data_IF_182931762665
#
_entry.id   IF_182931762665
#
_cell.length_a   1.000
_cell.length_b   1.000
_cell.length_c   1.000
_cell.angle_alpha   90.00
_cell.angle_beta   90.00
_cell.angle_gamma   90.00
#
_symmetry.space_group_name_H-M   'P 1'
#
loop_
_entity.id
_entity.type
_entity.pdbx_description
1 polymer ?
#
# COMPACT_ATOMS: atom_id res chain seq x y z
N UNK A 1 20.10 -6.67 -27.52
CA UNK A 1 18.82 -6.31 -26.80
C UNK A 1 19.37 -6.69 -25.42
N UNK A 2 19.21 -5.59 -24.66
CA UNK A 2 19.61 -5.75 -23.31
C UNK A 2 18.92 -5.59 -22.24
N UNK A 3 18.30 -6.49 -21.40
CA UNK A 3 17.61 -7.41 -20.43
C UNK A 3 17.96 -6.28 -18.78
N UNK A 4 16.67 -5.58 -18.36
CA UNK A 4 16.98 -4.23 -17.81
C UNK A 4 17.39 -5.53 -16.04
N UNK A 5 18.18 -4.84 -15.59
CA UNK A 5 18.43 -5.75 -14.51
C UNK A 5 17.37 -5.39 -13.59
N UNK A 6 17.04 -6.62 -12.70
CA UNK A 6 16.22 -6.01 -11.54
C UNK A 6 16.73 -5.65 -10.15
N UNK A 7 17.60 -4.79 -10.30
CA UNK A 7 17.92 -3.88 -9.12
C UNK A 7 18.05 -2.79 -9.75
N UNK A 8 17.85 -1.97 -8.15
CA UNK A 8 17.26 -0.29 -8.10
C UNK A 8 18.40 0.58 -8.65
N UNK A 9 19.72 0.20 -9.92
CA UNK A 9 20.40 1.00 -10.05
C UNK A 9 19.97 2.22 -11.45
N UNK A 10 18.73 2.55 -11.63
CA UNK A 10 18.13 2.77 -12.61
C UNK A 10 17.43 4.51 -11.87
N UNK A 11 17.49 4.92 -10.75
CA UNK A 11 17.11 5.83 -10.35
C UNK A 11 18.13 6.82 -10.09
N UNK A 12 18.10 8.08 -11.43
CA UNK A 12 19.22 9.29 -11.08
C UNK A 12 19.90 9.28 -9.88
N UNK A 13 21.24 9.80 -9.17
CA UNK A 13 21.72 10.01 -7.53
C UNK A 13 20.40 11.75 -7.54
N UNK A 14 20.02 10.94 -6.36
CA UNK A 14 18.92 12.34 -5.88
C UNK A 14 19.68 13.68 -5.37
N UNK A 15 19.69 14.36 -6.21
CA UNK A 15 20.60 15.47 -6.31
C UNK A 15 19.66 16.39 -5.21
N UNK A 16 20.54 16.39 -4.09
CA UNK A 16 19.81 17.74 -3.32
C UNK A 16 19.37 18.96 -4.02
N UNK A 17 18.15 19.49 -4.33
CA UNK A 17 17.55 20.92 -4.71
C UNK A 17 17.76 21.33 -3.54
N UNK A 18 18.14 22.80 -3.70
CA UNK A 18 18.41 23.96 -2.83
C UNK A 18 18.83 23.79 -1.14
N UNK A 19 19.82 22.58 -1.45
CA UNK A 19 20.61 22.08 0.31
C UNK A 19 19.26 21.37 1.42
N UNK A 20 18.26 21.71 0.46
CA UNK A 20 16.82 20.25 1.22
C UNK A 20 17.45 19.28 1.22
N UNK A 21 17.49 18.21 1.75
CA UNK A 21 17.61 16.84 1.79
C UNK A 21 15.87 16.24 1.42
N UNK A 22 15.94 15.50 0.28
CA UNK A 22 14.66 14.53 -0.01
C UNK A 22 14.21 13.89 1.06
N UNK A 23 12.54 13.40 1.20
CA UNK A 23 12.21 12.85 0.75
C UNK A 23 12.17 11.46 0.08
N UNK A 24 12.30 10.61 0.67
CA UNK A 24 12.09 8.96 0.10
C UNK A 24 11.09 8.46 -0.27
N UNK A 25 10.15 8.22 -1.37
CA UNK A 25 8.50 7.55 -1.15
C UNK A 25 8.91 6.16 -1.64
N UNK A 26 8.66 4.63 -0.86
CA UNK A 26 9.29 3.60 -1.52
C UNK A 26 7.14 3.16 -1.63
N UNK A 27 6.89 3.18 -3.02
CA UNK A 27 5.62 2.06 -3.28
C UNK A 27 5.90 0.83 -3.04
N UNK A 28 4.94 0.24 -2.36
CA UNK A 28 5.29 -1.49 -1.52
C UNK A 28 3.87 -2.03 -1.96
N UNK A 29 3.57 -2.67 -3.25
CA UNK A 29 2.38 -3.45 -3.61
C UNK A 29 2.82 -4.77 -2.87
N UNK A 30 1.86 -5.97 -4.06
CA UNK A 30 2.26 -7.30 -3.44
C UNK A 30 1.11 -8.12 -4.76
N UNK A 31 1.65 -9.28 -4.84
CA UNK A 31 1.09 -10.02 -6.07
C UNK A 31 0.91 -11.63 -5.50
N UNK A 32 -0.55 -11.50 -5.73
CA UNK A 32 -1.67 -12.09 -5.08
C UNK A 32 -3.04 -11.81 -5.36
N UNK A 33 -3.87 -13.07 -5.49
CA UNK A 33 -5.44 -13.06 -6.03
C UNK A 33 -6.16 -11.87 -5.49
N UNK A 34 -7.15 -11.48 -5.97
CA UNK A 34 -7.46 -10.38 -6.04
C UNK A 34 -9.32 -11.02 -6.66
N UNK A 35 -9.78 -12.09 -6.20
CA UNK A 35 -11.08 -12.63 -7.03
C UNK A 35 -11.09 -12.81 -7.94
N UNK A 36 -11.93 -13.23 -8.93
CA UNK A 36 -11.68 -13.67 -10.20
C UNK A 36 -11.57 -12.61 -11.14
N UNK A 37 -11.81 -11.40 -11.06
CA UNK A 37 -12.27 -9.82 -11.51
C UNK A 37 -11.32 -9.36 -11.75
N UNK A 38 -9.99 -9.07 -10.71
CA UNK A 38 -8.91 -8.28 -10.73
C UNK A 38 -7.83 -9.08 -10.81
N UNK A 39 -6.68 -8.71 -11.66
CA UNK A 39 -5.29 -9.22 -11.71
C UNK A 39 -4.57 -9.52 -10.30
N UNK A 40 -3.17 -9.93 -10.49
CA UNK A 40 -2.57 -10.18 -9.31
C UNK A 40 -1.80 -8.95 -8.89
N UNK A 41 -1.76 -8.67 -9.76
CA UNK A 41 -0.64 -7.14 -9.64
C UNK A 41 -1.56 -5.66 -9.14
N UNK A 42 -2.58 -6.39 -8.80
CA UNK A 42 -3.50 -5.28 -8.10
C UNK A 42 -3.28 -4.14 -7.33
N UNK A 43 -2.49 -4.56 -5.87
CA UNK A 43 -1.69 -3.54 -5.31
C UNK A 43 -0.50 -2.91 -5.82
N UNK A 44 -0.01 -3.91 -6.55
CA UNK A 44 1.32 -2.91 -7.57
C UNK A 44 0.98 -1.92 -8.39
N UNK A 45 -0.58 -1.99 -9.12
CA UNK A 45 -0.92 -0.97 -10.00
C UNK A 45 -1.14 -0.23 -9.37
N UNK A 46 -2.13 -0.54 -7.54
CA UNK A 46 -2.97 0.80 -6.86
C UNK A 46 -1.54 1.75 -6.52
N UNK A 47 -0.04 0.70 -6.11
CA UNK A 47 0.50 1.68 -5.24
C UNK A 47 1.61 2.61 -6.63
N UNK A 48 1.85 2.02 -7.70
CA UNK A 48 2.01 3.11 -8.93
C UNK A 48 1.18 3.90 -9.11
N UNK A 49 -0.12 3.88 -9.50
CA UNK A 49 -0.73 4.78 -9.86
C UNK A 49 -1.23 5.58 -8.89
N UNK A 50 -1.30 5.69 -7.02
CA UNK A 50 -1.35 6.49 -5.98
C UNK A 50 -0.13 7.61 -6.41
N UNK A 51 1.01 6.43 -6.31
CA UNK A 51 2.43 7.37 -6.53
C UNK A 51 2.73 8.60 -7.22
N UNK A 52 2.14 8.08 -8.76
CA UNK A 52 2.11 8.86 -9.80
C UNK A 52 1.14 10.36 -9.87
N UNK A 53 0.13 10.16 -9.44
CA UNK A 53 -1.21 11.10 -8.60
C UNK A 53 -0.60 12.14 -7.96
N UNK A 54 0.27 11.43 -6.66
CA UNK A 54 0.95 12.21 -5.60
C UNK A 54 2.13 12.90 -6.11
N UNK A 55 2.88 12.46 -6.73
CA UNK A 55 4.10 12.85 -7.61
C UNK A 55 3.37 14.07 -8.75
N UNK A 56 2.48 14.08 -9.03
CA UNK A 56 1.15 15.51 -9.74
C UNK A 56 1.38 16.22 -8.72
N UNK A 57 0.66 16.04 -7.60
CA UNK A 57 0.00 16.53 -6.62
C UNK A 57 1.14 17.80 -5.96
N UNK A 58 2.41 17.34 -5.52
CA UNK A 58 3.72 17.56 -4.90
C UNK A 58 3.55 19.30 -5.02
N UNK A 59 3.50 20.01 -3.71
CA UNK A 59 3.68 21.52 -4.26
C UNK A 59 5.03 21.61 -4.64
N UNK A 60 5.77 22.85 -5.00
CA UNK A 60 6.74 23.49 -5.45
C UNK A 60 7.95 23.08 -4.94
N UNK A 61 7.91 23.17 -3.38
CA UNK A 61 9.14 23.42 -2.66
C UNK A 61 9.21 22.02 -1.67
N UNK A 62 8.23 21.28 -2.04
CA UNK A 62 8.92 19.67 -1.81
C UNK A 62 9.52 19.24 -2.17
N UNK A 63 11.08 18.54 -1.97
CA UNK A 63 11.82 17.59 -2.48
C UNK A 63 11.18 16.35 -2.06
N UNK A 64 11.04 15.25 -3.06
CA UNK A 64 10.49 14.21 -2.45
C UNK A 64 11.21 13.27 -4.31
N UNK A 65 11.30 12.44 -3.57
CA UNK A 65 12.25 11.29 -4.62
C UNK A 65 11.17 9.74 -4.87
N UNK A 66 10.97 9.50 -5.83
CA UNK A 66 10.12 8.02 -5.41
C UNK A 66 10.56 7.24 -6.06
N UNK A 67 11.08 6.27 -5.20
CA UNK A 67 11.58 4.79 -5.65
C UNK A 67 10.84 3.86 -6.69
N UNK A 68 10.90 3.08 -7.58
CA UNK A 68 10.48 1.72 -8.45
C UNK A 68 9.52 1.16 -6.99
N UNK A 69 8.35 0.83 -7.56
CA UNK A 69 7.39 -0.36 -6.61
C UNK A 69 7.82 -1.61 -6.53
N UNK A 70 7.96 -2.03 -5.20
CA UNK A 70 7.99 -3.37 -4.72
C UNK A 70 6.80 -4.14 -5.76
N UNK A 71 6.84 -5.18 -6.40
CA UNK A 71 5.86 -5.76 -7.48
C UNK A 71 5.58 -7.15 -6.24
N UNK A 72 6.68 -7.45 -5.16
CA UNK A 72 6.33 -8.83 -4.31
C UNK A 72 6.52 -8.12 -2.88
N UNK A 73 5.01 -8.27 -2.27
CA UNK A 73 5.96 -7.90 -0.71
C UNK A 73 5.10 -9.34 0.01
N UNK A 74 4.46 -8.81 1.05
CA UNK A 74 4.58 -10.36 1.72
C UNK A 74 2.93 -10.38 2.26
N UNK A 75 2.49 -11.52 1.30
CA UNK A 75 1.09 -12.16 0.93
C UNK A 75 0.99 -13.58 1.57
N UNK A 76 1.64 -14.35 2.99
CA UNK A 76 1.53 -15.37 3.05
C UNK A 76 -0.15 -15.99 3.40
N UNK A 77 -0.97 -14.92 3.65
CA UNK A 77 -2.65 -15.22 3.63
C UNK A 77 -2.90 -15.99 2.49
N UNK A 78 -2.35 -15.36 1.09
CA UNK A 78 -2.89 -15.80 -0.07
C UNK A 78 -1.98 -17.03 -0.78
N UNK A 79 -1.62 -17.75 0.17
CA UNK A 79 -0.53 -18.63 -0.40
C UNK A 79 -1.38 -20.11 -1.06
N UNK A 80 -2.56 -20.21 -0.47
CA UNK A 80 -3.70 -21.18 -0.84
C UNK A 80 -3.84 -21.50 -2.96
N UNK A 81 -3.63 -20.17 -2.89
CA UNK A 81 -3.45 -20.03 -4.31
C UNK A 81 -2.21 -20.29 -5.02
N UNK A 82 -2.66 -20.52 -6.59
CA UNK A 82 -0.97 -20.79 -7.42
C UNK A 82 -1.30 -19.85 -8.14
N UNK A 83 0.23 -19.16 -7.84
CA UNK A 83 0.63 -17.99 -8.98
C UNK A 83 0.58 -16.91 -7.90
N UNK A 84 0.08 -16.87 -6.77
CA UNK A 84 0.90 -16.05 -5.77
C UNK A 84 1.76 -15.60 -5.61
N UNK A 85 2.99 -14.51 -5.62
CA UNK A 85 4.06 -14.52 -5.16
C UNK A 85 4.54 -13.88 -4.01
N UNK A 86 5.30 -14.18 -2.74
CA UNK A 86 5.61 -13.53 -1.48
C UNK A 86 6.70 -13.94 -1.62
N UNK A 87 6.97 -12.79 -0.18
CA UNK A 87 8.47 -12.83 0.16
C UNK A 87 8.12 -13.53 1.71
N UNK A 88 9.42 -14.14 2.06
CA UNK A 88 9.31 -14.69 3.66
C UNK A 88 9.42 -13.14 3.80
N UNK A 89 8.73 -13.42 5.76
CA UNK A 89 8.62 -12.26 6.66
C UNK A 89 10.35 -11.53 6.93
N UNK A 90 11.03 -12.18 7.08
CA UNK A 90 12.26 -11.66 7.21
C UNK A 90 13.03 -11.01 6.00
N UNK A 91 12.92 -11.63 4.76
CA UNK A 91 13.04 -11.18 3.36
C UNK A 91 12.84 -9.95 3.37
N UNK A 92 11.46 -9.87 3.41
CA UNK A 92 10.74 -8.53 3.31
C UNK A 92 11.62 -7.43 4.33
N UNK A 93 11.74 -7.66 5.42
CA UNK A 93 12.30 -6.82 6.47
C UNK A 93 13.64 -6.70 6.29
N UNK A 94 14.53 -7.14 5.90
CA UNK A 94 15.72 -6.73 5.43
C UNK A 94 15.92 -6.53 4.00
N UNK A 95 15.15 -6.89 3.17
CA UNK A 95 15.09 -5.94 1.97
C UNK A 95 14.89 -4.40 1.94
N UNK A 96 13.61 -3.85 2.73
CA UNK A 96 13.17 -2.80 2.51
C UNK A 96 14.47 -2.08 4.24
N UNK A 97 14.85 -2.91 5.07
CA UNK A 97 16.26 -2.15 5.44
C UNK A 97 17.28 -1.71 4.55
N UNK A 98 17.78 -2.79 4.14
CA UNK A 98 18.61 -2.34 3.28
C UNK A 98 18.25 -1.48 2.24
N UNK A 99 17.17 -0.98 1.63
CA UNK A 99 16.87 0.29 0.94
C UNK A 99 17.34 1.36 1.55
N UNK A 100 16.80 1.35 3.01
CA UNK A 100 16.73 2.31 3.91
C UNK A 100 18.92 2.62 4.22
N UNK A 101 19.41 1.96 4.28
CA UNK A 101 20.17 1.55 4.58
C UNK A 101 21.17 2.63 3.45
N UNK A 102 20.99 1.96 1.95
CA UNK A 102 21.60 3.02 0.85
C UNK A 102 21.08 3.96 1.04
N UNK A 103 19.45 4.67 1.09
CA UNK A 103 19.67 5.95 1.13
C UNK A 103 20.05 6.66 2.28
N UNK A 104 20.54 6.21 3.24
CA UNK A 104 20.87 6.43 4.51
C UNK A 104 22.63 6.91 4.16
N UNK A 105 23.37 6.03 3.28
CA UNK A 105 24.88 6.52 2.90
C UNK A 105 24.70 7.47 2.19
N UNK A 106 23.51 7.73 1.29
CA UNK A 106 23.16 8.98 0.39
C UNK A 106 22.89 9.81 1.25
N UNK A 107 22.89 9.81 2.01
CA UNK A 107 22.47 11.10 3.24
C UNK A 107 21.28 11.41 3.43
N UNK A 108 20.07 10.87 2.80
CA UNK A 108 18.41 10.92 3.06
C UNK A 108 18.23 10.16 4.59
N UNK A 109 17.83 11.29 4.86
CA UNK A 109 17.24 10.50 6.36
C UNK A 109 15.71 10.56 6.41
N UNK A 110 14.99 10.50 5.36
CA UNK A 110 13.08 10.98 5.60
C UNK A 110 13.03 9.62 4.54
N UNK A 111 12.22 8.41 4.96
CA UNK A 111 11.24 7.56 4.00
C UNK A 111 10.23 7.43 4.40
N UNK A 112 9.23 7.23 3.45
CA UNK A 112 8.00 6.81 3.42
C UNK A 112 7.52 5.73 2.93
N UNK A 113 7.03 4.82 3.49
CA UNK A 113 6.87 3.65 2.96
C UNK A 113 4.93 4.00 2.28
N UNK A 114 4.96 3.75 1.54
CA UNK A 114 3.47 3.80 0.49
C UNK A 114 2.54 2.53 0.55
N UNK A 115 2.31 2.01 1.18
CA UNK A 115 1.51 0.71 0.70
C UNK A 115 0.54 0.32 0.62
N UNK A 116 -0.02 -0.46 -0.71
CA UNK A 116 -1.27 -1.04 -0.99
C UNK A 116 -1.64 -2.21 -0.39
N UNK A 117 -1.02 -2.92 0.06
CA UNK A 117 -0.91 -4.37 1.01
C UNK A 117 -1.19 -4.45 1.84
N UNK A 118 -2.28 -4.75 2.56
CA UNK A 118 -2.28 -5.19 3.97
C UNK A 118 -1.34 -6.24 4.75
N UNK A 119 -0.86 -7.06 4.22
CA UNK A 119 0.08 -7.80 4.75
C UNK A 119 1.28 -7.57 5.02
N UNK A 120 1.68 -6.07 4.38
CA UNK A 120 2.89 -5.73 4.40
C UNK A 120 3.23 -4.63 5.53
N UNK A 121 1.78 -4.50 6.11
CA UNK A 121 1.90 -3.56 7.15
C UNK A 121 2.49 -3.23 8.97
N UNK A 122 2.21 -4.69 9.21
CA UNK A 122 3.44 -5.31 10.18
C UNK A 122 4.57 -5.22 10.12
N UNK A 123 5.09 -5.51 8.82
CA UNK A 123 6.60 -5.57 9.01
C UNK A 123 6.83 -4.17 8.51
N UNK A 124 6.41 -3.31 8.34
CA UNK A 124 6.40 -1.97 7.84
C UNK A 124 6.60 -1.40 9.11
N UNK A 125 6.48 -1.69 10.28
CA UNK A 125 6.54 -1.37 11.51
C UNK A 125 7.71 -1.31 12.04
N UNK A 126 7.98 -2.52 11.62
CA UNK A 126 9.29 -3.35 12.38
C UNK A 126 10.48 -2.16 11.46
N UNK A 127 10.78 -2.36 10.37
CA UNK A 127 11.10 -1.56 9.35
C UNK A 127 11.50 -0.53 9.74
N UNK A 128 10.44 0.38 10.20
CA UNK A 128 10.25 2.27 10.28
C UNK A 128 11.19 2.25 11.80
N UNK A 129 10.78 1.12 12.97
CA UNK A 129 11.52 1.41 14.09
C UNK A 129 12.61 0.57 13.78
N UNK A 130 13.40 -0.05 13.31
CA UNK A 130 14.69 -0.57 12.99
C UNK A 130 16.19 0.63 11.77
N UNK A 131 14.98 1.27 11.08
CA UNK A 131 15.63 2.40 10.18
C UNK A 131 15.65 3.09 11.19
N UNK A 132 14.99 3.89 11.96
CA UNK A 132 15.32 4.72 13.02
C UNK A 132 16.23 4.38 13.90
N UNK A 133 16.85 3.10 14.49
CA UNK A 133 17.63 2.81 15.21
C UNK A 133 19.00 2.65 14.73
N UNK A 134 19.20 2.20 13.30
CA UNK A 134 20.39 1.76 12.58
C UNK A 134 21.03 2.58 12.02
N UNK A 135 20.16 3.51 11.53
CA UNK A 135 20.33 4.39 10.16
C UNK A 135 19.72 5.87 10.30
N UNK A 136 19.83 6.40 12.06
CA UNK A 136 18.87 7.51 12.53
C UNK A 136 17.97 8.33 11.31
N UNK A 137 16.95 7.68 10.84
CA UNK A 137 16.17 7.86 9.67
C UNK A 137 14.97 8.36 10.32
N UNK A 138 14.09 8.76 10.12
CA UNK A 138 12.44 9.38 10.03
C UNK A 138 12.03 8.45 9.08
N UNK A 139 11.68 6.95 9.45
CA UNK A 139 10.85 6.06 8.49
C UNK A 139 9.58 6.33 8.87
N UNK A 140 8.76 6.15 8.18
CA UNK A 140 6.93 6.33 8.33
C UNK A 140 6.47 5.29 7.34
N UNK A 141 5.65 4.20 8.22
CA UNK A 141 5.04 3.66 7.40
C UNK A 141 3.24 3.66 7.56
N UNK A 142 3.12 3.71 6.09
CA UNK A 142 1.55 4.32 6.01
C UNK A 142 1.11 2.98 4.44
N UNK A 143 -0.32 3.87 4.47
CA UNK A 143 -1.17 3.11 3.34
C UNK A 143 -1.73 4.14 2.76
N UNK A 144 -2.13 3.91 1.39
CA UNK A 144 -3.38 5.04 0.82
C UNK A 144 -4.20 5.51 1.27
N UNK A 145 -4.81 3.88 2.04
CA UNK A 145 -6.44 3.91 2.92
C UNK A 145 -6.15 4.35 4.23
N UNK A 146 -5.45 4.73 4.95
CA UNK A 146 -5.11 5.12 6.30
C UNK A 146 -5.39 6.70 6.44
N UNK A 147 -6.00 7.44 5.33
CA UNK A 147 -6.63 8.59 5.39
C UNK A 147 -7.44 8.77 5.84
N UNK A 148 -8.33 7.59 5.51
CA UNK A 148 -9.92 7.45 6.11
C UNK A 148 -10.39 7.19 4.68
N UNK A 149 -12.11 7.47 4.15
CA UNK A 149 -12.20 7.25 2.81
C UNK A 149 -13.28 9.02 3.04
N UNK A 150 -13.48 9.56 1.86
CA UNK A 150 -13.90 10.48 1.33
C UNK A 150 -15.82 10.01 1.86
N UNK A 151 -16.58 11.24 2.58
CA UNK A 151 -17.73 11.18 3.09
C UNK A 151 -18.49 11.02 1.80
N UNK A 152 -19.82 9.78 2.23
CA UNK A 152 -20.59 9.49 0.74
C UNK A 152 -20.42 8.73 -0.20
N UNK A 153 -18.64 8.09 -0.54
CA UNK A 153 -18.61 7.08 -1.39
C UNK A 153 -18.84 5.71 -1.14
N UNK A 154 -18.40 5.50 0.19
CA UNK A 154 -18.79 4.21 0.68
C UNK A 154 -19.35 3.88 2.12
N UNK A 155 -20.56 3.86 2.01
CA UNK A 155 -21.29 3.47 3.42
C UNK A 155 -20.35 2.79 4.50
N UNK A 156 -20.18 3.14 5.67
CA UNK A 156 -19.31 2.41 6.67
C UNK A 156 -20.16 1.37 7.34
N UNK A 157 -20.96 0.57 6.94
CA UNK A 157 -21.22 -0.96 6.90
C UNK A 157 -20.22 -1.60 5.83
N UNK A 158 -20.92 -1.10 4.84
CA UNK A 158 -20.03 -1.51 3.37
C UNK A 158 -18.46 -1.52 4.03
N UNK A 159 -17.93 -1.26 4.60
CA UNK A 159 -16.30 -0.82 4.62
C UNK A 159 -16.10 -1.63 5.56
N UNK A 160 -16.88 -1.99 6.44
CA UNK A 160 -16.58 -2.52 7.74
C UNK A 160 -16.04 -3.93 6.76
N UNK A 161 -16.47 -4.82 5.54
CA UNK A 161 -16.78 -6.05 5.31
C UNK A 161 -16.10 -5.88 4.19
N UNK A 162 -15.77 -5.19 3.81
CA UNK A 162 -14.76 -4.79 2.08
C UNK A 162 -13.41 -4.64 2.34
N UNK A 163 -12.65 -6.47 2.56
CA UNK A 163 -11.13 -6.45 3.17
C UNK A 163 -10.29 -6.58 1.98
N UNK A 164 -10.78 -6.88 1.26
CA UNK A 164 -10.08 -8.02 -0.07
C UNK A 164 -10.97 -7.68 -1.37
N UNK A 165 -10.72 -6.83 -2.40
CA UNK A 165 -10.68 -7.00 -3.71
C UNK A 165 -12.42 -6.81 -3.95
N UNK A 166 -12.64 -5.88 -3.15
CA UNK A 166 -14.17 -5.53 -3.06
C UNK A 166 -14.52 -4.15 -3.51
N UNK A 167 -15.19 -3.11 -3.26
CA UNK A 167 -15.59 -2.14 -3.95
C UNK A 167 -14.81 -0.92 -3.97
N UNK A 168 -13.77 -0.91 -2.94
CA UNK A 168 -12.45 0.07 -2.88
C UNK A 168 -11.79 -0.22 -4.10
N UNK A 169 -11.19 -1.30 -3.75
CA UNK A 169 -9.86 -1.30 -4.87
C UNK A 169 -10.39 -1.58 -6.42
N UNK A 170 -11.53 -2.55 -6.76
CA UNK A 170 -12.27 -2.59 -8.13
C UNK A 170 -12.31 -1.26 -8.50
N UNK A 171 -13.15 -0.79 -7.74
CA UNK A 171 -13.11 1.32 -8.39
C UNK A 171 -12.04 1.61 -8.14
N UNK A 172 -10.88 2.14 -7.26
CA UNK A 172 -9.70 2.33 -7.83
C UNK A 172 -8.99 1.91 -9.10
N UNK A 173 -9.01 0.39 -9.07
CA UNK A 173 -8.60 -0.26 -10.46
C UNK A 173 -9.56 0.30 -11.97
N UNK A 174 -10.82 0.16 -12.03
CA UNK A 174 -11.50 1.21 -12.50
C UNK A 174 -11.15 2.80 -13.17
N UNK A 175 -10.80 3.32 -12.22
CA UNK A 175 -9.69 4.52 -12.19
C UNK A 175 -8.66 4.21 -12.90
N UNK A 176 -7.84 3.55 -12.18
CA UNK A 176 -6.19 3.61 -13.08
C UNK A 176 -6.24 2.64 -14.64
N UNK A 177 -6.96 1.81 -14.76
CA UNK A 177 -6.40 0.82 -15.37
C UNK A 177 -8.00 -0.19 -15.64
N UNK A 178 -8.51 0.66 -16.36
CA UNK A 178 -9.91 -0.59 -16.50
C UNK A 178 -9.86 -1.74 -17.65
N UNK A 179 -8.67 -1.22 -18.20
CA UNK A 179 -8.94 -2.41 -19.67
C UNK A 179 -8.45 -3.76 -18.52
N UNK A 180 -8.03 -4.10 -17.56
CA UNK A 180 -7.18 -4.93 -16.39
C UNK A 180 -8.80 -5.16 -15.46
N UNK A 181 -9.91 -4.96 -15.36
CA UNK A 181 -11.12 -5.19 -14.90
C UNK A 181 -11.98 -6.18 -15.10
N UNK A 182 -12.32 -6.94 -15.19
CA UNK A 182 -13.57 -8.10 -15.96
C UNK A 182 -14.77 -7.73 -14.87
N UNK A 183 -15.27 -6.89 -15.18
CA UNK A 183 -16.71 -6.39 -14.39
C UNK A 183 -17.82 -7.84 -14.84
N UNK A 184 -17.22 -8.39 -15.82
CA UNK A 184 -18.68 -9.33 -16.30
C UNK A 184 -18.54 -10.90 -14.74
N UNK A 185 -16.93 -10.35 -14.18
CA UNK A 185 -16.84 -11.39 -13.17
C UNK A 185 -16.75 -11.10 -11.74
N UNK A 186 -17.08 -9.10 -11.70
CA UNK A 186 -17.17 -8.95 -10.53
C UNK A 186 -18.63 -8.95 -9.93
N UNK A 187 -18.73 -9.16 -8.55
CA UNK A 187 -20.15 -10.25 -7.59
C UNK A 187 -19.74 -9.15 -6.10
N UNK A 188 -20.65 -9.39 -5.42
CA UNK A 188 -20.73 -9.51 -4.17
C UNK A 188 -20.17 -10.81 -3.42
N UNK A 189 -19.05 -10.56 -3.00
CA UNK A 189 -18.32 -11.46 -2.48
C UNK A 189 -18.11 -11.69 -0.65
N UNK A 190 -19.48 -12.17 -0.37
CA UNK A 190 -19.58 -12.61 1.01
C UNK A 190 -18.33 -12.58 1.77
N UNK A 191 -18.32 -12.05 3.09
CA UNK A 191 -17.00 -11.77 3.88
C UNK A 191 -17.57 -12.79 5.11
N UNK A 192 -17.24 -13.49 5.74
CA UNK A 192 -17.21 -14.50 6.98
C UNK A 192 -16.88 -13.42 8.10
N UNK A 193 -16.41 -12.75 7.71
CA UNK A 193 -15.88 -11.19 8.63
C UNK A 193 -17.28 -10.80 9.71
N UNK A 194 -18.64 -10.68 8.61
CA UNK A 194 -19.73 -10.23 9.26
C UNK A 194 -20.46 -11.72 10.26
N UNK A 195 -20.17 -12.90 9.36
CA UNK A 195 -19.92 -14.09 10.54
C UNK A 195 -19.57 -13.97 12.27
N UNK A 196 -17.95 -13.38 11.84
CA UNK A 196 -17.52 -13.11 13.28
C UNK A 196 -17.74 -11.80 14.14
N UNK A 197 -18.03 -10.62 13.48
CA UNK A 197 -18.85 -9.71 13.74
C UNK A 197 -20.39 -10.48 14.95
N UNK A 198 -21.55 -10.74 14.33
CA UNK A 198 -22.18 -11.51 14.65
C UNK A 198 -22.10 -12.50 16.10
N UNK A 199 -20.98 -13.30 16.12
CA UNK A 199 -20.60 -14.21 16.84
C UNK A 199 -19.70 -13.79 18.52
N UNK A 200 -19.02 -12.68 17.85
CA UNK A 200 -18.31 -12.42 18.63
C UNK A 200 -18.05 -10.62 19.28
N UNK A 201 -17.70 -10.63 20.47
CA UNK A 201 -17.37 -9.35 20.78
C UNK A 201 -16.76 -8.41 20.26
N UNK A 202 -15.08 -8.73 19.97
CA UNK A 202 -14.29 -8.12 19.65
C UNK A 202 -13.61 -8.87 18.71
N UNK A 203 -13.41 -10.18 18.30
CA UNK A 203 -12.38 -11.19 18.08
C UNK A 203 -12.94 -10.64 16.48
N UNK A 204 -11.63 -10.52 15.57
CA UNK A 204 -12.67 -10.35 14.26
C UNK A 204 -11.00 -10.42 13.30
N UNK A 205 -11.33 -10.70 12.18
CA UNK A 205 -10.23 -10.88 10.86
C UNK A 205 -9.76 -9.38 11.19
N UNK A 206 -10.48 -7.96 10.83
CA UNK A 206 -9.97 -7.15 10.38
C UNK A 206 -9.97 -6.05 11.47
N UNK A 207 -9.35 -5.43 11.85
CA UNK A 207 -9.86 -4.45 12.98
C UNK A 207 -8.81 -4.02 14.00
N UNK A 208 -8.79 -4.18 15.73
CA UNK A 208 -8.20 -3.58 16.64
C UNK A 208 -7.48 -4.69 17.20
N UNK A 209 -8.42 -6.03 17.25
CA UNK A 209 -8.45 -7.35 17.52
C UNK A 209 -8.29 -8.44 16.94
N UNK A 210 -7.17 -8.53 15.77
CA UNK A 210 -7.00 -9.01 14.39
C UNK A 210 -6.60 -10.68 15.25
N UNK A 211 -7.13 -11.76 14.33
CA UNK A 211 -6.53 -12.51 14.56
C UNK A 211 -6.07 -13.22 13.35
N UNK A 212 -5.02 -14.27 13.03
CA UNK A 212 -4.36 -14.36 12.07
C UNK A 212 -5.59 -14.90 11.23
N UNK A 213 -5.53 -14.94 9.90
CA UNK A 213 -6.51 -15.37 8.87
C UNK A 213 -5.53 -16.05 7.26
N UNK A 214 -6.02 -16.84 6.64
CA UNK A 214 -5.97 -16.70 4.79
C UNK A 214 -7.43 -16.41 3.91
N UNK A 215 -6.88 -15.95 3.19
CA UNK A 215 -7.65 -15.17 2.13
C UNK A 215 -9.05 -16.42 2.56
N UNK A 216 -8.50 -17.69 2.07
CA UNK A 216 -10.01 -19.09 1.60
C UNK A 216 -10.81 -18.97 3.10
N UNK A 217 -9.83 -18.30 4.27
CA UNK A 217 -10.81 -18.28 5.71
C UNK A 217 -12.14 -17.58 5.86
N UNK A 218 -12.03 -16.26 5.07
CA UNK A 218 -13.12 -14.79 4.67
C UNK A 218 -13.65 -15.13 3.18
N UNK A 219 -13.53 -15.52 2.01
CA UNK A 219 -13.93 -16.22 0.97
C UNK A 219 -13.44 -17.26 -0.30
N UNK A 220 -13.65 -18.42 0.15
CA UNK A 220 -13.32 -18.83 -1.02
C UNK A 220 -12.48 -18.93 -2.57
N UNK A 221 -13.74 -17.58 -2.83
CA UNK A 221 -13.17 -16.99 -4.33
C UNK A 221 -12.21 -15.90 -4.29
N UNK A 222 -10.90 -15.58 -2.93
CA UNK A 222 -10.21 -15.12 -2.84
C UNK A 222 -10.63 -13.06 -3.11
N UNK A 223 -11.74 -13.17 -2.67
CA UNK A 223 -12.07 -11.54 -2.79
C UNK A 223 -13.26 -11.58 -1.51
N UNK A 224 -13.45 -10.46 -0.91
CA UNK A 224 -14.23 -10.13 0.25
C UNK A 224 -14.71 -8.66 0.36
N UNK A 225 -15.92 -8.19 0.43
CA UNK A 225 -16.42 -7.19 -0.65
C UNK A 225 -17.12 -7.37 -1.71
N UNK A 226 -18.50 -6.28 -1.98
CA UNK A 226 -19.35 -5.79 -2.96
C UNK A 226 -18.44 -5.31 -4.52
N UNK A 227 -17.64 -6.37 -4.97
CA UNK A 227 -17.04 -5.34 -6.12
C UNK A 227 -18.01 -5.26 -7.64
N UNK A 228 -19.07 -5.59 -7.39
CA UNK A 228 -20.09 -5.42 -8.37
C UNK A 228 -20.93 -3.73 -7.90
N UNK A 229 -20.64 -3.49 -7.13
CA UNK A 229 -20.75 -1.70 -6.70
C UNK A 229 -19.86 -0.89 -7.37
N UNK A 230 -18.46 -1.27 -8.01
CA UNK A 230 -17.68 -0.38 -7.80
C UNK A 230 -17.95 0.13 -9.45
N UNK A 231 -17.48 1.59 -9.22
CA UNK A 231 -17.08 2.62 -10.24
C UNK A 231 -15.62 3.27 -10.42
N UNK A 232 -15.51 3.65 -11.54
CA UNK A 232 -14.74 4.64 -11.81
C UNK A 232 -14.95 6.06 -10.93
N UNK A 233 -15.36 6.63 -10.95
CA UNK A 233 -15.81 7.54 -10.29
C UNK A 233 -15.69 7.26 -9.32
N UNK A 234 -16.07 6.30 -7.69
CA UNK A 234 -15.83 6.19 -6.82
C UNK A 234 -14.07 6.00 -6.71
N UNK A 235 -13.24 5.18 -7.14
CA UNK A 235 -12.24 5.26 -7.19
C UNK A 235 -11.44 6.68 -7.91
N UNK A 236 -11.91 7.36 -8.66
CA UNK A 236 -11.19 8.85 -8.12
C UNK A 236 -11.35 9.63 -7.23
N UNK A 237 -12.44 9.60 -6.34
CA UNK A 237 -12.91 9.98 -5.19
C UNK A 237 -11.70 9.74 -4.27
N UNK A 238 -11.85 8.34 -3.99
CA UNK A 238 -10.70 7.29 -2.93
C UNK A 238 -9.02 8.05 -3.17
N UNK A 239 -9.18 8.46 -4.80
CA UNK A 239 -7.61 8.21 -4.70
C UNK A 239 -7.48 9.86 -4.42
N UNK A 240 -8.23 10.78 -4.54
CA UNK A 240 -7.68 11.92 -4.55
C UNK A 240 -7.84 12.32 -3.25
N UNK A 241 -8.74 11.88 -2.50
CA UNK A 241 -9.10 11.60 -0.94
C UNK A 241 -7.21 11.60 -0.25
N UNK A 242 -7.03 9.80 -0.80
CA UNK A 242 -5.78 9.43 -0.65
C UNK A 242 -4.71 10.66 -0.62
N UNK A 243 -4.51 11.16 -1.91
CA UNK A 243 -3.14 11.87 -2.13
C UNK A 243 -3.46 12.97 -1.51
N UNK A 244 -4.57 13.65 -0.78
CA UNK A 244 -4.73 14.86 -0.45
C UNK A 244 -3.92 14.75 1.02
N UNK A 245 -4.52 13.27 1.44
CA UNK A 245 -3.50 12.84 2.91
C UNK A 245 -2.41 12.73 2.76
N UNK A 246 -2.04 12.00 1.84
CA UNK A 246 -0.38 11.60 1.40
C UNK A 246 0.64 13.46 1.42
N UNK A 247 -0.23 14.09 0.59
CA UNK A 247 0.43 15.46 0.94
C UNK A 247 0.89 16.00 1.98
N UNK A 248 -0.51 16.00 2.67
CA UNK A 248 0.01 16.36 4.12
C UNK A 248 0.72 16.15 5.07
N UNK A 249 0.71 14.61 4.58
CA UNK A 249 1.80 13.80 5.74
C UNK A 249 3.16 13.91 5.00
N UNK A 250 3.52 14.08 3.58
CA UNK A 250 4.91 14.68 3.11
C UNK A 250 5.35 16.14 3.62
N UNK A 251 4.47 16.91 4.07
CA UNK A 251 4.36 18.19 4.89
C UNK A 251 4.83 18.03 5.89
N UNK A 252 4.21 17.72 6.78
CA UNK A 252 4.78 17.07 7.78
C UNK A 252 6.17 16.48 7.87
N UNK A 253 6.37 15.45 7.07
CA UNK A 253 7.58 14.41 7.25
C UNK A 253 8.65 15.60 6.79
N UNK A 254 8.08 16.71 6.14
CA UNK A 254 9.49 17.71 5.47
C UNK A 254 9.92 18.91 6.36
N UNK A 255 8.74 19.34 7.32
CA UNK A 255 8.65 19.96 8.36
C UNK A 255 9.24 19.65 9.70
N UNK A 256 9.26 18.41 9.78
CA UNK A 256 9.90 17.52 11.01
C UNK A 256 11.78 17.31 10.66
N UNK A 257 12.01 17.90 12.00
CA UNK A 257 13.55 18.07 12.39
C UNK A 257 14.33 16.99 12.86
N UNK A 258 15.22 16.06 12.43
CA UNK A 258 14.92 15.14 12.58
C UNK A 258 16.17 14.59 13.31
N UNK A 259 17.06 16.07 14.12
CA UNK A 259 18.01 15.99 15.20
C UNK A 259 17.22 16.38 16.42
N UNK A 260 16.00 16.35 16.46
CA UNK A 260 14.83 16.59 17.68
C UNK A 260 14.62 15.13 18.38
N UNK A 261 15.50 13.84 17.52
CA UNK A 261 15.87 12.57 18.05
C UNK A 261 16.80 12.43 18.88
N UNK A 262 17.14 12.50 19.38
CA UNK A 262 18.57 12.28 20.41
C UNK A 262 18.64 11.03 20.51
#
# INVERSE_FOLDING_TARGET
MMTPSPRFDDSDPVSARGGRRPIAVLPLGAHEQHGPHLPFETDTLIAEGVAERLKAALPAGLSVTFLPAESVGYSIEHMDVEGTKTLAFDEAVNRWLGIAERLAEQDIRKLVMLNAHGGNSPLMTIVATEARIRFAMLAVATSWTRFGLPDGVIPPEEKAIDIHGGDIETSVMLALHPDKVDMAKAADFSSRQSEFAGRFKHLRAYGPHAFGWKMSDLNPQGAAGNAAAATAEKGEALIAHAVKGLVELLEDVDAFDITQFR
#
